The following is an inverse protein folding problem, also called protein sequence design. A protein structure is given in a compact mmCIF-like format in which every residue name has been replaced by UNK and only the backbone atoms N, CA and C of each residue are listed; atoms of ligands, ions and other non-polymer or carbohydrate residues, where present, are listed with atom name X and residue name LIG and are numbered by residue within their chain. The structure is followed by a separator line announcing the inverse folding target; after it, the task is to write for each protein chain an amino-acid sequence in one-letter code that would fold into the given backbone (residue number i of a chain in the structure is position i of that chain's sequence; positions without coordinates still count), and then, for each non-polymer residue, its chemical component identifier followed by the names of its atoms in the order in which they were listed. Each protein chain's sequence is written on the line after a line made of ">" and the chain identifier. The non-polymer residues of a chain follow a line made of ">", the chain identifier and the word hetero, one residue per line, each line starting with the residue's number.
data_IF_069713453088
#
_entry.id   IF_069713453088
#
_cell.length_a   1.000
_cell.length_b   1.000
_cell.length_c   1.000
_cell.angle_alpha   90.00
_cell.angle_beta   90.00
_cell.angle_gamma   90.00
#
_symmetry.space_group_name_H-M   'P 1'
#
loop_
_entity.id
_entity.type
_entity.pdbx_description
1 polymer ?
#
# COMPACT_ATOMS: atom_id res chain seq x y z
N UNK A 1 -21.94 -9.18 12.47
CA UNK A 1 -21.23 -8.80 11.60
C UNK A 1 -20.05 -9.44 10.96
N UNK A 2 -19.81 -9.80 10.01
CA UNK A 2 -19.00 -11.41 9.60
C UNK A 2 -18.07 -10.27 8.35
N UNK A 3 -16.77 -10.78 8.27
CA UNK A 3 -15.59 -10.23 7.73
C UNK A 3 -15.99 -10.49 6.48
N UNK A 4 -16.28 -9.37 5.17
CA UNK A 4 -16.72 -9.85 3.95
C UNK A 4 -15.77 -10.63 3.46
N UNK A 5 -16.15 -11.62 2.46
CA UNK A 5 -16.14 -13.15 1.99
C UNK A 5 -14.81 -11.99 1.16
N UNK A 6 -14.47 -11.41 0.79
CA UNK A 6 -13.36 -10.96 0.16
C UNK A 6 -12.12 -11.12 0.67
N UNK A 7 -12.26 -10.37 2.41
CA UNK A 7 -11.37 -10.29 2.92
C UNK A 7 -11.05 -11.85 3.95
N UNK A 8 -11.85 -12.78 3.78
CA UNK A 8 -11.78 -13.89 4.67
C UNK A 8 -10.20 -14.09 4.38
N UNK A 9 -9.87 -14.86 5.33
CA UNK A 9 -7.95 -15.79 5.81
C UNK A 9 -7.28 -14.60 5.18
N UNK A 10 -7.88 -13.30 5.03
CA UNK A 10 -6.27 -12.22 4.76
C UNK A 10 -6.06 -11.73 6.33
N UNK A 11 -4.78 -11.35 6.33
CA UNK A 11 -4.55 -10.56 7.12
C UNK A 11 -4.36 -8.54 7.15
N UNK A 12 -4.97 -8.41 7.92
CA UNK A 12 -5.15 -6.32 7.68
C UNK A 12 -3.64 -5.63 7.85
N UNK A 13 -3.53 -5.13 6.58
CA UNK A 13 -2.05 -4.51 6.46
C UNK A 13 -2.60 -2.95 6.32
N UNK A 14 -3.91 -2.20 6.49
CA UNK A 14 -4.10 -0.62 6.34
C UNK A 14 -5.64 -0.89 6.77
N UNK A 15 -5.64 0.18 6.70
CA UNK A 15 -7.50 1.32 7.17
C UNK A 15 -7.77 2.31 6.51
N UNK A 16 -8.58 2.51 6.38
CA UNK A 16 -9.15 4.11 6.06
C UNK A 16 -10.08 4.55 6.82
N UNK A 17 -10.86 5.60 7.25
CA UNK A 17 -12.07 6.06 7.65
C UNK A 17 -13.01 5.48 6.78
N UNK A 18 -14.56 5.41 6.86
CA UNK A 18 -15.64 4.72 6.09
C UNK A 18 -15.92 3.29 6.34
N UNK A 19 -14.59 2.39 7.26
CA UNK A 19 -14.34 1.10 6.81
C UNK A 19 -13.86 0.47 5.89
N UNK A 20 -13.31 1.26 5.33
CA UNK A 20 -11.93 0.93 4.35
C UNK A 20 -10.97 -0.42 5.48
N UNK A 21 -10.82 -1.63 4.57
CA UNK A 21 -9.31 -2.37 4.73
C UNK A 21 -8.83 -2.80 3.83
N UNK A 22 -7.13 -2.63 3.81
CA UNK A 22 -6.29 -3.31 2.90
C UNK A 22 -6.30 -4.58 3.56
N UNK A 23 -6.55 -6.07 2.93
CA UNK A 23 -6.19 -6.95 3.26
C UNK A 23 -5.50 -8.09 2.49
N UNK A 24 -4.60 -8.85 2.79
CA UNK A 24 -3.56 -9.34 2.03
C UNK A 24 -3.89 -11.18 2.18
N UNK A 25 -3.36 -11.82 1.21
CA UNK A 25 -2.59 -13.51 1.63
C UNK A 25 -1.54 -13.45 0.51
N UNK A 26 -1.29 -14.92 -0.16
CA UNK A 26 -0.36 -15.25 -0.39
C UNK A 26 -0.18 -15.01 -1.83
N UNK A 27 -1.63 -14.00 -2.50
CA UNK A 27 -1.76 -14.20 -3.82
C UNK A 27 -2.15 -12.96 -3.80
N UNK A 28 -3.00 -12.44 -3.44
CA UNK A 28 -3.68 -10.89 -3.83
C UNK A 28 -3.78 -10.11 -2.59
N UNK A 29 -3.50 -8.84 -2.99
CA UNK A 29 -4.29 -7.75 -2.00
C UNK A 29 -6.02 -7.37 -2.85
N UNK A 30 -6.35 -7.13 -1.41
CA UNK A 30 -7.77 -6.04 -1.68
C UNK A 30 -8.29 -5.29 -0.78
N UNK A 31 -8.79 -4.25 -1.25
CA UNK A 31 -9.07 -3.01 -0.36
C UNK A 31 -10.57 -3.25 -0.45
N UNK A 32 -11.17 -3.35 0.52
CA UNK A 32 -13.00 -3.68 0.48
C UNK A 32 -13.30 -3.25 2.03
N UNK A 33 -14.53 -2.57 1.91
CA UNK A 33 -15.72 -1.59 2.86
C UNK A 33 -16.13 -2.82 3.72
N UNK A 34 -16.20 -2.87 4.99
CA UNK A 34 -16.60 -3.62 6.15
C UNK A 34 -18.42 -3.91 6.04
N UNK A 35 -18.42 -2.26 6.22
CA UNK A 35 -20.07 -2.49 6.41
C UNK A 35 -21.16 -2.42 5.13
N UNK A 36 -20.49 -2.12 3.71
CA UNK A 36 -20.90 -2.14 2.29
C UNK A 36 -20.74 -3.51 1.50
N UNK A 37 -19.66 -4.13 1.82
CA UNK A 37 -18.89 -5.12 0.87
C UNK A 37 -18.29 -4.52 -0.30
N UNK A 38 -18.46 -3.21 -0.54
CA UNK A 38 -17.81 -2.68 -1.90
C UNK A 38 -16.20 -3.25 -1.74
N UNK A 39 -15.83 -3.45 -2.97
CA UNK A 39 -14.59 -3.69 -3.45
C UNK A 39 -13.99 -2.16 -4.16
N UNK A 40 -12.96 -1.88 -3.75
CA UNK A 40 -11.95 -0.68 -4.46
C UNK A 40 -10.84 -1.55 -5.33
N UNK A 41 -10.43 -2.40 -4.55
CA UNK A 41 -8.88 -2.78 -5.51
C UNK A 41 -9.09 -4.06 -4.92
N UNK A 42 -8.46 -4.70 -6.51
CA UNK A 42 -7.94 -6.18 -6.15
C UNK A 42 -6.85 -6.80 -7.11
N UNK A 43 -5.68 -6.49 -6.51
CA UNK A 43 -4.64 -6.80 -7.46
C UNK A 43 -3.51 -8.06 -6.60
N UNK A 44 -2.81 -8.68 -7.25
CA UNK A 44 -1.48 -9.89 -7.09
C UNK A 44 -0.97 -8.89 -6.39
N UNK A 45 -0.18 -9.50 -5.11
CA UNK A 45 0.84 -9.01 -4.41
C UNK A 45 2.17 -8.12 -5.19
N UNK A 46 2.88 -9.36 -5.88
CA UNK A 46 3.48 -9.74 -6.70
C UNK A 46 3.28 -8.81 -8.17
N UNK A 47 4.26 -7.63 -8.47
CA UNK A 47 4.23 -6.88 -9.56
C UNK A 47 5.08 -8.22 -10.63
N UNK A 48 4.61 -8.53 -11.81
CA UNK A 48 5.91 -9.59 -12.64
C UNK A 48 7.41 -9.11 -12.82
N UNK A 49 7.30 -7.55 -12.14
CA UNK A 49 8.54 -7.59 -12.27
C UNK A 49 9.47 -7.59 -11.05
N UNK A 50 9.38 -7.79 -9.71
CA UNK A 50 9.88 -8.12 -8.73
C UNK A 50 9.64 -9.31 -7.91
N UNK A 51 9.60 -10.06 -8.77
CA UNK A 51 9.88 -11.79 -8.24
C UNK A 51 10.52 -12.38 -7.06
N UNK A 52 11.35 -11.39 -6.31
CA UNK A 52 11.91 -12.36 -5.34
C UNK A 52 11.13 -11.25 -3.78
N UNK A 53 9.80 -10.42 -4.36
CA UNK A 53 9.60 -10.21 -2.84
C UNK A 53 8.21 -11.18 -2.86
N UNK A 54 8.12 -11.91 -1.60
CA UNK A 54 7.04 -12.99 -1.52
C UNK A 54 5.68 -12.30 -1.11
N UNK A 55 5.22 -12.30 -1.43
CA UNK A 55 3.36 -12.13 -1.54
C UNK A 55 3.08 -11.61 0.15
N UNK A 56 3.50 -11.90 1.16
CA UNK A 56 4.11 -11.22 2.87
C UNK A 56 4.58 -10.25 2.43
N UNK A 57 5.26 -9.47 2.09
CA UNK A 57 6.22 -8.57 1.99
C UNK A 57 5.49 -7.16 2.22
N UNK A 58 4.08 -6.91 2.34
CA UNK A 58 3.93 -5.62 2.56
C UNK A 58 3.46 -5.46 4.49
N UNK A 59 4.40 -4.36 5.01
CA UNK A 59 4.30 -4.72 6.27
C UNK A 59 3.15 -3.56 6.64
N UNK A 60 3.01 -2.60 5.93
CA UNK A 60 1.77 -1.46 6.17
C UNK A 60 1.76 -1.12 4.59
N UNK A 61 -0.10 -0.61 4.31
CA UNK A 61 -0.48 0.30 3.35
C UNK A 61 -1.21 1.04 4.08
N UNK A 62 -1.05 2.66 3.71
CA UNK A 62 -1.60 3.67 3.84
C UNK A 62 -2.06 4.56 2.63
N UNK A 63 -3.16 5.10 2.29
CA UNK A 63 -4.18 6.13 1.44
C UNK A 63 -3.94 6.88 1.80
N UNK A 64 -3.47 7.86 0.43
CA UNK A 64 -4.05 9.44 0.45
C UNK A 64 -5.03 10.15 0.65
N UNK A 65 -6.22 9.06 0.25
CA UNK A 65 -7.47 9.72 1.02
C UNK A 65 -8.49 8.19 0.30
N UNK A 66 -10.11 8.68 0.38
CA UNK A 66 -10.80 7.18 0.23
C UNK A 66 -10.31 6.61 -0.53
N UNK A 67 -10.28 5.20 -0.15
CA UNK A 67 -10.26 4.05 -1.50
C UNK A 67 -10.82 4.13 -2.82
N UNK A 68 -12.50 4.57 -2.54
CA UNK A 68 -13.41 4.63 -3.68
C UNK A 68 -13.11 5.96 -4.70
N UNK A 69 -11.93 6.27 -4.44
CA UNK A 69 -11.59 8.14 -4.76
C UNK A 69 -10.53 7.24 -6.32
N UNK A 70 -10.92 7.57 -7.58
CA UNK A 70 -9.77 7.33 -8.46
C UNK A 70 -8.97 8.13 -8.68
N UNK A 71 -8.48 9.21 -7.42
CA UNK A 71 -7.55 9.90 -7.32
C UNK A 71 -6.74 9.24 -6.27
N UNK A 72 -7.15 8.01 -5.48
CA UNK A 72 -6.29 7.40 -4.06
C UNK A 72 -5.30 6.96 -4.70
N UNK A 73 -4.21 7.00 -3.72
CA UNK A 73 -2.70 6.35 -4.25
C UNK A 73 -2.67 5.80 -2.78
N UNK A 74 -2.45 4.46 -3.14
CA UNK A 74 -2.07 3.59 -2.03
C UNK A 74 0.10 3.71 -2.06
N UNK A 75 -0.08 3.79 -0.82
CA UNK A 75 1.75 3.94 -0.25
C UNK A 75 1.76 2.73 0.81
N UNK A 76 3.29 1.55 0.41
CA UNK A 76 3.28 0.80 1.22
C UNK A 76 4.67 0.64 1.45
N UNK A 77 4.65 0.39 2.95
CA UNK A 77 6.19 -0.23 3.70
C UNK A 77 6.67 -1.80 2.82
N UNK A 78 7.40 -2.17 2.30
CA UNK A 78 8.02 -3.83 2.42
C UNK A 78 8.36 -4.52 3.63
N UNK A 79 8.23 -5.41 3.57
CA UNK A 79 8.13 -6.57 5.00
C UNK A 79 9.58 -5.97 5.17
N UNK A 80 10.69 -6.23 4.14
CA UNK A 80 12.23 -5.93 5.04
C UNK A 80 12.57 -4.53 5.44
N UNK A 81 11.54 -3.67 5.22
CA UNK A 81 11.71 -1.83 5.08
C UNK A 81 12.80 -1.52 4.54
N UNK A 82 13.25 -1.88 3.54
CA UNK A 82 14.43 -1.27 2.52
C UNK A 82 13.59 -0.90 1.48
N UNK A 83 11.99 -0.84 1.12
CA UNK A 83 11.57 -0.50 -0.36
C UNK A 83 9.90 0.27 0.65
N UNK A 84 9.63 1.65 -0.22
CA UNK A 84 7.97 2.47 -0.22
C UNK A 84 7.82 2.23 -1.82
N UNK A 85 6.73 1.82 -1.87
CA UNK A 85 5.97 1.47 -3.03
C UNK A 85 4.79 2.01 -3.05
N UNK A 86 4.27 2.93 -4.11
CA UNK A 86 2.98 3.27 -4.76
C UNK A 86 2.50 2.61 -5.68
N UNK A 87 1.11 2.48 -6.06
CA UNK A 87 0.16 1.82 -6.70
C UNK A 87 -1.35 3.36 -6.72
N UNK A 88 -1.60 3.21 -8.04
CA UNK A 88 -3.11 4.03 -8.50
C UNK A 88 -4.28 2.70 -7.74
N UNK A 89 -5.07 2.97 -7.24
CA UNK A 89 -6.34 2.16 -6.65
C UNK A 89 -7.09 2.06 -7.89
N UNK A 90 -6.98 2.74 -8.71
CA UNK A 90 -7.88 2.74 -10.26
C UNK A 90 -7.04 1.46 -11.33
N UNK A 91 -5.83 1.65 -10.98
CA UNK A 91 -5.12 0.63 -12.37
C UNK A 91 -4.26 -0.59 -11.78
N UNK A 92 -4.67 -1.70 -11.91
CA UNK A 92 -4.53 -2.77 -11.42
C UNK A 92 -3.31 -3.28 -12.13
N UNK A 93 -3.30 -2.83 -13.72
CA UNK A 93 -2.24 -3.16 -14.33
C UNK A 93 -0.70 -2.64 -14.37
N UNK A 94 -0.47 -1.46 -14.36
CA UNK A 94 0.31 -0.40 -14.29
C UNK A 94 1.61 -0.77 -13.06
N UNK A 95 1.25 -1.62 -12.22
CA UNK A 95 2.50 -1.90 -11.37
C UNK A 95 2.52 -1.19 -10.33
N UNK A 96 3.20 -1.34 -9.18
CA UNK A 96 3.61 -0.99 -8.13
C UNK A 96 5.35 -0.12 -8.61
N UNK A 97 5.13 0.99 -8.24
CA UNK A 97 6.14 2.03 -8.02
C UNK A 97 7.21 2.11 -6.77
N UNK A 98 8.24 1.59 -6.86
CA UNK A 98 9.05 1.07 -5.52
C UNK A 98 10.44 1.92 -5.97
N UNK A 99 10.62 2.81 -4.89
CA UNK A 99 11.54 3.36 -4.63
C UNK A 99 12.57 2.59 -3.34
N UNK A 100 13.82 2.37 -3.66
CA UNK A 100 14.91 1.45 -3.04
C UNK A 100 15.34 2.56 -1.99
N UNK A 101 15.38 2.35 -0.70
CA UNK A 101 16.05 2.59 0.52
C UNK A 101 17.63 2.50 0.43
N UNK A 102 18.56 3.14 0.14
CA UNK A 102 20.10 2.55 0.03
C UNK A 102 20.76 2.56 1.36
N UNK A 103 20.54 1.66 1.89
CA UNK A 103 20.85 0.76 3.32
C UNK A 103 20.25 1.63 4.50
N UNK A 104 19.38 2.23 3.97
CA UNK A 104 18.27 3.07 4.94
C UNK A 104 17.17 1.73 5.52
N UNK A 105 16.39 1.88 6.60
CA UNK A 105 15.50 1.08 7.24
C UNK A 105 14.11 2.68 6.87
N UNK A 106 12.56 2.14 6.20
CA UNK A 106 11.81 2.62 6.81
C UNK A 106 10.76 2.18 8.10
N UNK A 107 11.09 3.49 9.03
CA UNK A 107 10.17 2.83 10.22
C UNK A 107 8.69 2.87 10.23
N UNK A 108 8.22 4.11 9.30
CA UNK A 108 6.60 4.06 9.18
C UNK A 108 6.75 5.28 7.43
N UNK A 109 5.12 5.36 7.36
CA UNK A 109 4.65 6.35 6.39
C UNK A 109 3.99 6.62 6.76
N UNK A 110 3.22 8.21 5.93
CA UNK A 110 1.98 8.92 6.20
C UNK A 110 1.82 9.77 5.19
N UNK A 111 1.08 9.88 4.75
CA UNK A 111 0.58 11.09 3.86
C UNK A 111 0.10 12.48 4.69
N UNK A 112 0.87 13.58 4.25
CA UNK A 112 0.37 15.16 5.05
C UNK A 112 0.41 15.55 3.62
N UNK A 113 -0.81 16.40 3.74
CA UNK A 113 -0.86 17.43 2.76
C UNK A 113 -1.38 16.85 1.02
N UNK A 114 -1.21 15.55 0.43
CA UNK A 114 -1.36 14.61 -0.21
C UNK A 114 0.56 14.79 -0.38
N UNK A 115 1.11 14.99 0.22
CA UNK A 115 2.65 14.65 0.44
C UNK A 115 2.85 13.44 0.88
N UNK A 116 3.82 12.18 0.49
CA UNK A 116 4.50 11.21 1.16
C UNK A 116 5.21 11.39 2.04
N UNK A 117 5.41 11.32 3.47
CA UNK A 117 6.22 11.45 4.45
C UNK A 117 6.63 10.04 4.55
N UNK A 118 7.96 10.01 5.62
CA UNK A 118 8.10 8.61 6.15
C UNK A 118 9.64 8.52 6.97
N UNK A 119 9.56 8.12 8.58
CA UNK A 119 10.72 8.04 9.14
C UNK A 119 11.94 6.49 9.16
N UNK A 120 12.74 7.32 8.69
CA UNK A 120 13.99 6.54 8.11
C UNK A 120 14.78 6.24 9.56
N UNK A 121 15.43 5.28 9.70
CA UNK A 121 16.05 4.40 10.64
C UNK A 121 17.74 4.17 10.49
N UNK A 122 18.96 4.96 10.84
CA UNK A 122 18.26 5.03 12.56
C UNK A 122 18.23 5.85 13.08
N UNK A 123 17.88 6.94 12.49
CA UNK A 123 17.75 8.15 13.44
C UNK A 123 16.72 8.88 13.29
N UNK A 124 15.67 7.95 12.87
CA UNK A 124 14.15 8.61 12.78
C UNK A 124 14.18 9.64 11.82
N UNK A 125 15.04 9.87 11.23
CA UNK A 125 14.71 10.55 10.45
C UNK A 125 13.26 11.30 9.31
N UNK A 126 12.79 12.51 9.66
CA UNK A 126 11.72 12.47 8.87
C UNK A 126 12.01 12.84 7.49
N UNK A 127 11.46 12.15 6.34
CA UNK A 127 11.78 12.45 4.81
C UNK A 127 10.92 12.80 4.08
N UNK A 128 10.55 13.54 3.49
CA UNK A 128 9.65 13.31 2.20
C UNK A 128 10.02 12.24 1.38
N UNK A 129 9.08 11.57 0.50
CA UNK A 129 9.58 10.95 -0.54
C UNK A 129 8.66 11.67 -1.99
N UNK A 130 10.11 12.19 -3.03
CA UNK A 130 9.30 12.61 -4.09
C UNK A 130 9.67 11.77 -5.14
N UNK A 131 8.37 11.29 -5.32
CA UNK A 131 8.15 10.05 -6.08
C UNK A 131 6.89 10.62 -7.11
N UNK A 132 7.97 10.94 -8.31
CA UNK A 132 7.34 11.01 -9.91
C UNK A 132 5.78 10.44 -10.15
N UNK A 133 4.95 10.99 -10.18
CA UNK A 133 3.74 10.46 -10.26
C UNK A 133 3.62 10.51 -11.70
N UNK A 134 4.34 10.80 -12.08
CA UNK A 134 4.57 10.53 -13.91
C UNK A 134 4.55 9.39 -13.77
N UNK A 135 5.73 8.30 -12.80
CA UNK A 135 5.50 7.15 -13.12
C UNK A 135 4.54 6.09 -13.04
N UNK A 136 3.26 6.60 -12.41
CA UNK A 136 2.08 5.84 -12.05
C UNK A 136 1.06 6.50 -13.44
N UNK A 137 2.05 6.73 -14.77
CA UNK A 137 1.82 7.73 -15.69
C UNK A 137 -0.25 6.34 -16.19
#
# INVERSE_FOLDING_TARGET
>A
MHVPDKAEDKWFVGSHDGGWVAAIDDRTLVIVNFFSGAEAVRAPVCPRNLRSIKPTSLRKIIFSESPASSSCILAAIAYTRSHVTLCKADRHESGWAAKKMQGRMVGDIAFCNRELYGLIGPDEELVKFEIDMELLG
#
